data_IF_999967802226
#
_entry.id   IF_999967802226
#
_cell.length_a   1.000
_cell.length_b   1.000
_cell.length_c   1.000
_cell.angle_alpha   90.00
_cell.angle_beta   90.00
_cell.angle_gamma   90.00
#
_symmetry.space_group_name_H-M   'P 1'
#
loop_
_entity.id
_entity.type
_entity.pdbx_description
1 polymer ?
#
# COMPACT_ATOMS: atom_id res chain seq x y z
N UNK A 1 3.74 4.01 -3.67
CA UNK A 1 3.15 4.88 -4.21
C UNK A 1 2.06 4.83 -3.32
N UNK A 2 1.52 6.02 -3.48
CA UNK A 2 -0.55 5.86 -2.97
C UNK A 2 -0.55 4.33 -3.47
N UNK A 3 -1.38 3.73 -2.31
CA UNK A 3 -1.72 2.17 -2.06
C UNK A 3 -3.18 2.18 -3.36
N UNK A 4 -3.23 1.34 -2.89
CA UNK A 4 -4.59 0.42 -3.56
C UNK A 4 -5.62 1.59 -3.71
N UNK A 5 -5.96 2.18 -3.26
CA UNK A 5 -7.33 3.63 -3.11
C UNK A 5 -6.66 4.45 -4.34
N UNK A 6 -5.70 5.24 -3.86
CA UNK A 6 -5.54 6.13 -5.07
C UNK A 6 -5.36 5.60 -6.21
N UNK A 7 -4.99 4.03 -6.92
CA UNK A 7 -4.78 3.62 -8.08
C UNK A 7 -6.00 3.47 -8.45
N UNK A 8 -7.09 3.12 -7.94
CA UNK A 8 -8.22 2.58 -8.35
C UNK A 8 -8.99 3.71 -8.39
N UNK A 9 -8.82 4.82 -7.87
CA UNK A 9 -10.01 6.69 -7.42
C UNK A 9 -9.07 6.90 -9.22
N UNK A 10 -7.93 6.53 -9.51
CA UNK A 10 -7.49 7.26 -11.13
C UNK A 10 -7.97 6.41 -12.05
N UNK A 11 -8.00 5.09 -12.00
CA UNK A 11 -8.55 3.91 -12.79
C UNK A 11 -9.94 4.93 -13.22
N UNK A 12 -11.05 4.58 -12.24
CA UNK A 12 -12.32 4.73 -12.60
C UNK A 12 -12.24 6.46 -13.33
N UNK A 13 -11.42 7.62 -13.00
CA UNK A 13 -11.12 8.62 -13.50
C UNK A 13 -10.96 8.37 -14.72
N UNK A 14 -10.17 7.49 -15.35
CA UNK A 14 -9.53 7.22 -16.43
C UNK A 14 -10.61 6.17 -17.64
N UNK A 15 -11.68 5.44 -16.91
CA UNK A 15 -12.95 4.97 -17.52
C UNK A 15 -13.50 5.81 -18.11
N UNK A 16 -13.88 6.98 -16.72
CA UNK A 16 -14.80 7.59 -17.16
C UNK A 16 -14.42 8.96 -18.43
N UNK A 17 -13.05 9.26 -18.32
CA UNK A 17 -12.36 10.09 -19.35
C UNK A 17 -12.47 9.36 -20.63
N UNK A 18 -11.97 7.98 -20.74
CA UNK A 18 -12.08 7.42 -21.99
C UNK A 18 -13.51 7.32 -22.60
N UNK A 19 -14.23 6.64 -21.81
CA UNK A 19 -15.54 6.92 -22.49
C UNK A 19 -16.58 8.20 -23.10
N UNK A 20 -15.78 9.21 -22.62
CA UNK A 20 -16.38 10.62 -23.08
C UNK A 20 -15.77 10.79 -24.17
N UNK A 21 -14.26 10.06 -24.46
CA UNK A 21 -13.58 10.65 -25.60
C UNK A 21 -14.08 10.98 -26.79
N UNK A 22 -13.79 11.41 -27.38
CA UNK A 22 -14.52 11.98 -29.08
C UNK A 22 -13.52 11.19 -30.15
N UNK A 23 -11.95 10.71 -29.43
CA UNK A 23 -11.68 9.28 -29.95
C UNK A 23 -12.40 7.97 -30.07
N UNK A 24 -12.01 7.15 -31.07
CA UNK A 24 -13.18 5.98 -31.29
C UNK A 24 -11.93 5.26 -30.24
N UNK A 25 -10.82 5.08 -30.40
CA UNK A 25 -10.04 3.98 -30.07
C UNK A 25 -10.32 3.79 -28.25
N UNK A 26 -10.18 5.34 -27.76
CA UNK A 26 -10.36 5.37 -26.48
C UNK A 26 -11.43 5.28 -25.52
N UNK A 27 -12.63 5.47 -26.45
CA UNK A 27 -13.55 5.16 -26.01
C UNK A 27 -14.22 3.69 -26.29
N UNK A 28 -13.52 3.14 -27.34
CA UNK A 28 -13.72 1.47 -27.23
C UNK A 28 -12.80 1.06 -26.10
N UNK A 29 -11.77 1.69 -25.46
CA UNK A 29 -10.63 1.11 -24.78
C UNK A 29 -11.80 1.67 -23.36
N UNK A 30 -12.70 2.93 -23.04
CA UNK A 30 -13.05 3.29 -21.91
C UNK A 30 -14.31 2.06 -21.33
N UNK A 31 -14.92 2.09 -22.85
CA UNK A 31 -15.74 0.72 -22.53
C UNK A 31 -15.60 -0.70 -22.34
N UNK A 32 -14.69 -1.17 -22.78
CA UNK A 32 -13.95 -2.31 -22.35
C UNK A 32 -13.44 -2.46 -20.98
N UNK A 33 -12.65 -1.11 -20.31
CA UNK A 33 -12.55 -1.26 -18.77
C UNK A 33 -13.89 -0.81 -17.89
N UNK A 34 -14.24 -0.15 -18.06
CA UNK A 34 -15.97 -0.42 -17.53
C UNK A 34 -16.92 -1.89 -17.98
N UNK A 35 -16.98 -2.29 -18.91
CA UNK A 35 -17.43 -3.51 -18.62
C UNK A 35 -16.69 -4.75 -18.08
N UNK A 36 -15.92 -4.81 -17.82
CA UNK A 36 -14.32 -5.45 -17.33
C UNK A 36 -14.11 -4.98 -16.30
N UNK A 37 -14.80 -3.96 -15.34
CA UNK A 37 -14.00 -3.20 -14.29
C UNK A 37 -13.33 -4.03 -13.72
N UNK A 38 -13.71 -5.05 -12.96
CA UNK A 38 -12.81 -5.74 -11.93
C UNK A 38 -11.49 -6.18 -12.54
N UNK A 39 -11.27 -6.56 -14.20
CA UNK A 39 -9.99 -6.73 -14.56
C UNK A 39 -9.07 -5.82 -14.35
N UNK A 40 -9.88 -4.67 -14.72
CA UNK A 40 -9.12 -3.49 -14.53
C UNK A 40 -8.66 -2.78 -13.76
N UNK A 41 -9.33 -2.97 -12.28
CA UNK A 41 -9.35 -2.70 -11.13
C UNK A 41 -7.82 -3.54 -10.57
N UNK A 42 -7.94 -5.01 -11.47
CA UNK A 42 -6.58 -5.92 -10.40
C UNK A 42 -4.98 -5.52 -11.26
N UNK A 43 -5.82 -4.53 -12.52
CA UNK A 43 -4.58 -3.82 -13.54
C UNK A 43 -4.12 -3.20 -12.58
N UNK A 44 -5.23 -1.90 -12.02
CA UNK A 44 -4.81 -1.03 -11.54
C UNK A 44 -3.95 -0.90 -10.12
N UNK A 45 -4.05 -2.54 -9.64
CA UNK A 45 -2.90 -2.96 -8.64
C UNK A 45 -1.61 -2.52 -8.93
N UNK A 46 -2.04 -3.01 -9.91
CA UNK A 46 -0.72 -3.37 -10.53
C UNK A 46 0.71 -4.33 -9.88
N UNK A 47 1.89 -3.93 -9.81
CA UNK A 47 2.88 -4.67 -9.51
C UNK A 47 3.04 -4.72 -8.14
N UNK A 48 1.66 -4.14 -7.48
CA UNK A 48 1.50 -3.84 -5.59
C UNK A 48 0.89 -5.25 -5.78
N UNK A 49 0.36 -5.80 -6.33
CA UNK A 49 -0.13 -7.34 -6.30
C UNK A 49 1.12 -8.48 -5.92
N UNK A 50 2.39 -8.07 -6.70
CA UNK A 50 3.15 -9.30 -6.30
C UNK A 50 3.87 -8.79 -4.51
N UNK A 51 3.78 -7.77 -4.03
CA UNK A 51 4.04 -7.71 -2.72
C UNK A 51 3.46 -8.73 -1.90
N UNK A 52 1.98 -10.04 -2.53
CA UNK A 52 2.05 -10.87 -1.89
C UNK A 52 2.45 -11.83 -2.67
N UNK A 53 3.41 -12.04 -3.27
CA UNK A 53 3.74 -13.46 -4.00
C UNK A 53 4.87 -14.30 -2.69
N UNK A 54 4.72 -15.43 -3.39
CA UNK A 54 5.69 -16.18 -2.36
C UNK A 54 6.96 -16.56 -2.66
N UNK A 55 7.63 -15.67 -3.43
CA UNK A 55 9.21 -15.28 -3.27
C UNK A 55 9.37 -14.33 -1.45
N UNK A 56 8.47 -14.04 -1.39
CA UNK A 56 8.45 -13.35 0.17
C UNK A 56 8.23 -14.71 0.94
N UNK A 57 9.51 -14.69 1.85
CA UNK A 57 9.18 -16.00 2.78
C UNK A 57 7.67 -15.60 3.82
N UNK A 58 7.55 -14.61 4.46
CA UNK A 58 6.56 -14.91 5.19
C UNK A 58 5.10 -14.59 4.34
N UNK A 59 4.51 -14.36 3.56
CA UNK A 59 3.77 -14.69 2.19
C UNK A 59 3.81 -16.17 1.87
N UNK A 60 4.62 -17.19 1.85
CA UNK A 60 4.52 -18.26 1.74
C UNK A 60 3.53 -19.08 3.41
N UNK A 61 4.01 -18.28 4.30
CA UNK A 61 3.64 -19.27 5.39
C UNK A 61 2.37 -18.38 5.69
N UNK A 62 2.09 -17.37 5.20
CA UNK A 62 0.32 -16.84 5.14
C UNK A 62 -0.24 -17.50 4.33
N UNK A 63 -0.13 -18.12 2.73
CA UNK A 63 -0.54 -18.93 2.29
C UNK A 63 -0.58 -20.22 2.61
N UNK A 64 0.16 -20.71 3.42
CA UNK A 64 -0.02 -21.78 4.10
C UNK A 64 -1.32 -22.18 5.18
N UNK A 65 -0.90 -21.52 6.08
CA UNK A 65 -1.86 -20.91 6.94
C UNK A 65 -2.97 -20.67 6.59
N UNK A 66 -3.95 -19.68 5.43
CA UNK A 66 -4.83 -19.63 4.47
C UNK A 66 -5.03 -21.01 4.03
N UNK A 67 -4.51 -21.82 3.34
CA UNK A 67 -5.01 -22.98 3.02
C UNK A 67 -5.59 -23.96 3.94
N UNK A 68 -4.83 -24.18 4.34
CA UNK A 68 -4.79 -25.35 6.03
C UNK A 68 -6.22 -24.62 6.92
N UNK A 69 -6.61 -23.28 6.95
CA UNK A 69 -7.57 -22.68 7.45
C UNK A 69 -9.14 -22.12 6.93
N UNK A 70 -8.74 -22.32 5.32
CA UNK A 70 -9.86 -22.26 4.14
C UNK A 70 -10.71 -22.58 4.60
N UNK A 71 -11.08 -24.09 4.91
CA UNK A 71 -11.94 -25.27 4.78
C UNK A 71 -12.46 -24.67 6.17
N UNK A 72 -12.32 -24.68 7.43
CA UNK A 72 -12.58 -23.87 8.64
C UNK A 72 -13.63 -22.54 8.39
N UNK A 73 -12.83 -21.96 7.89
CA UNK A 73 -13.41 -20.69 7.27
C UNK A 73 -14.75 -20.71 6.91
N UNK A 74 -14.90 -21.33 5.59
CA UNK A 74 -15.68 -21.95 4.69
C UNK A 74 -16.41 -22.24 5.54
N UNK A 75 -16.53 -23.45 6.09
CA UNK A 75 -17.68 -24.26 7.04
C UNK A 75 -18.11 -23.51 8.52
N UNK A 76 -17.55 -22.48 8.46
CA UNK A 76 -17.62 -21.35 9.37
C UNK A 76 -18.92 -20.40 8.77
N UNK A 77 -18.48 -19.72 7.67
CA UNK A 77 -19.18 -18.98 6.95
C UNK A 77 -21.05 -20.31 6.13
N UNK A 78 -20.61 -21.24 5.82
CA UNK A 78 -21.37 -21.95 5.07
C UNK A 78 -22.76 -22.89 6.12
N UNK A 79 -22.05 -22.52 7.26
CA UNK A 79 -22.90 -23.32 8.48
C UNK A 79 -23.16 -22.63 9.57
N UNK A 80 -22.33 -21.78 9.92
CA UNK A 80 -22.77 -21.01 11.26
C UNK A 80 -22.95 -19.63 11.44
N UNK A 81 -22.54 -19.23 10.27
CA UNK A 81 -23.16 -17.82 9.70
C UNK A 81 -24.23 -17.73 9.62
N UNK A 82 -24.66 -18.58 8.39
CA UNK A 82 -26.14 -18.96 8.35
C UNK A 82 -26.97 -19.45 9.63
N UNK A 83 -27.06 -19.93 10.67
CA UNK A 83 -27.46 -20.73 11.16
C UNK A 83 -27.22 -19.75 12.47
N UNK A 84 -26.57 -18.57 13.05
CA UNK A 84 -26.56 -17.59 13.76
C UNK A 84 -27.81 -16.11 12.90
N UNK A 85 -27.25 -16.10 12.21
CA UNK A 85 -28.61 -15.20 10.88
C UNK A 85 -29.95 -15.64 11.09
N UNK A 86 -30.06 -16.97 11.33
CA UNK A 86 -31.71 -17.39 11.24
C UNK A 86 -31.68 -17.50 12.87
N UNK A 87 -31.45 -17.68 13.83
CA UNK A 87 -30.98 -17.71 15.36
C UNK A 87 -31.65 -16.25 15.47
N UNK A 88 -30.73 -15.52 14.83
CA UNK A 88 -31.07 -14.01 15.40
C UNK A 88 -32.38 -13.41 14.49
N UNK A 89 -32.73 -14.12 13.27
CA UNK A 89 -34.38 -13.74 13.03
C UNK A 89 -35.12 -14.56 13.52
N UNK A 90 -35.36 -15.70 14.21
CA UNK A 90 -35.84 -16.60 14.91
C UNK A 90 -36.27 -16.48 16.72
N UNK A 91 -35.61 -15.37 17.51
CA UNK A 91 -36.00 -15.29 18.27
C UNK A 91 -35.03 -15.98 19.80
N UNK A 92 -34.81 -15.20 20.63
CA UNK A 92 -34.20 -16.19 21.88
C UNK A 92 -34.64 -17.64 22.24
N UNK A 93 -35.87 -18.11 22.07
CA UNK A 93 -36.96 -19.14 22.40
C UNK A 93 -35.79 -20.54 21.46
N UNK A 94 -35.05 -19.66 20.31
CA UNK A 94 -34.74 -20.91 19.45
C UNK A 94 -33.61 -21.61 19.65
N UNK A 95 -32.70 -19.97 20.20
CA UNK A 95 -31.44 -20.16 20.62
C UNK A 95 -31.12 -20.86 22.20
N UNK A 96 -31.93 -21.11 23.05
CA UNK A 96 -32.33 -22.16 24.19
C UNK A 96 -32.85 -23.64 23.54
N UNK A 97 -33.51 -23.42 22.47
CA UNK A 97 -34.00 -25.09 22.46
C UNK A 97 -32.79 -26.13 21.62
N UNK A 98 -31.83 -25.14 20.66
CA UNK A 98 -30.57 -25.67 19.99
C UNK A 98 -29.81 -25.86 21.28
N UNK A 99 -29.18 -24.88 22.06
CA UNK A 99 -28.09 -25.20 23.35
C UNK A 99 -28.86 -26.88 24.18
N UNK A 100 -29.76 -27.09 24.17
CA UNK A 100 -30.00 -28.08 24.72
C UNK A 100 -30.02 -29.12 24.44
N UNK A 101 -30.08 -29.58 23.13
CA UNK A 101 -29.89 -31.03 22.15
C UNK A 101 -28.61 -31.14 21.69
N UNK A 102 -27.64 -30.36 21.73
CA UNK A 102 -26.24 -30.62 21.77
C UNK A 102 -25.39 -29.86 22.24
N UNK A 103 -25.29 -29.89 23.74
CA UNK A 103 -24.61 -28.56 24.53
C UNK A 103 -23.12 -29.00 24.30
N UNK A 104 -22.71 -30.52 24.47
CA UNK A 104 -21.14 -30.85 24.07
C UNK A 104 -20.42 -30.29 22.98
N UNK A 105 -21.37 -30.84 21.73
CA UNK A 105 -20.95 -29.98 20.43
C UNK A 105 -21.01 -28.48 20.13
N UNK A 106 -21.88 -27.75 20.65
CA UNK A 106 -21.88 -26.46 20.80
C UNK A 106 -20.98 -25.72 21.81
N UNK A 107 -20.75 -26.46 22.13
CA UNK A 107 -19.55 -25.73 23.47
C UNK A 107 -18.05 -26.09 22.79
N UNK A 108 -17.81 -27.55 22.20
CA UNK A 108 -16.71 -27.48 21.35
C UNK A 108 -16.71 -26.61 19.96
N UNK A 109 -17.76 -26.66 18.90
CA UNK A 109 -18.08 -25.65 18.13
C UNK A 109 -17.40 -24.01 18.63
N UNK A 110 -17.78 -23.21 19.71
CA UNK A 110 -18.00 -22.16 20.45
C UNK A 110 -16.42 -22.11 21.10
N UNK A 111 -15.84 -22.75 21.37
CA UNK A 111 -14.18 -23.12 21.26
C UNK A 111 -14.00 -22.86 20.20
N UNK A 112 -14.10 -23.74 19.01
CA UNK A 112 -13.50 -23.94 18.23
C UNK A 112 -13.17 -22.65 17.59
N UNK A 113 -14.24 -22.04 17.25
CA UNK A 113 -14.72 -20.37 17.11
C UNK A 113 -14.02 -19.86 17.67
N UNK A 114 -14.17 -19.31 18.79
CA UNK A 114 -13.40 -18.31 19.99
C UNK A 114 -12.11 -18.36 19.69
N UNK A 115 -10.92 -19.45 19.25
CA UNK A 115 -9.67 -19.92 19.50
C UNK A 115 -8.99 -19.46 17.78
N UNK A 116 -10.55 -19.28 16.81
CA UNK A 116 -9.84 -19.25 15.32
C UNK A 116 -9.89 -17.73 15.25
N UNK A 117 -11.23 -17.13 16.01
CA UNK A 117 -11.62 -15.65 16.31
C UNK A 117 -10.68 -14.83 16.46
N UNK A 118 -9.73 -15.15 17.49
CA UNK A 118 -8.64 -14.49 18.37
C UNK A 118 -7.72 -15.01 17.19
N UNK A 119 -7.22 -16.23 16.79
CA UNK A 119 -6.08 -16.18 16.30
C UNK A 119 -6.37 -15.36 14.99
N UNK A 120 -7.40 -14.93 14.16
CA UNK A 120 -7.52 -14.11 13.12
C UNK A 120 -7.97 -12.67 13.63
N UNK A 121 -8.24 -12.13 15.01
CA UNK A 121 -8.09 -11.13 15.69
C UNK A 121 -6.63 -10.51 15.68
N UNK A 122 -5.68 -11.74 16.54
CA UNK A 122 -4.11 -11.56 16.32
C UNK A 122 -3.38 -11.38 14.91
N UNK A 123 -3.80 -12.12 13.99
CA UNK A 123 -3.85 -12.08 12.60
C UNK A 123 -4.15 -10.68 11.90
N UNK A 124 -4.76 -10.18 11.99
CA UNK A 124 -5.52 -8.82 12.02
C UNK A 124 -4.67 -7.87 12.49
N UNK A 125 -4.56 -7.92 13.78
CA UNK A 125 -3.49 -6.98 14.20
C UNK A 125 -2.34 -7.08 13.82
N UNK A 126 -1.34 -7.84 13.50
CA UNK A 126 -0.41 -7.82 13.01
C UNK A 126 -0.06 -7.39 11.58
N UNK A 127 -1.06 -7.72 10.84
CA UNK A 127 -1.01 -7.34 9.12
C UNK A 127 -1.44 -5.95 9.26
N UNK A 128 -2.18 -5.08 10.28
CA UNK A 128 -2.92 -3.94 10.28
C UNK A 128 -1.57 -3.01 10.95
N UNK A 129 -0.65 -3.34 11.95
CA UNK A 129 0.33 -3.14 12.34
C UNK A 129 1.16 -2.87 11.32
N UNK A 130 1.67 -3.95 10.80
CA UNK A 130 2.62 -4.15 9.42
C UNK A 130 2.32 -3.35 8.13
N UNK A 131 0.74 -3.14 7.79
CA UNK A 131 0.49 -2.20 6.62
C UNK A 131 0.76 -0.79 6.98
N UNK A 132 0.00 -0.23 8.32
CA UNK A 132 -0.23 0.88 8.90
C UNK A 132 0.69 1.93 9.86
N UNK A 133 1.35 0.77 10.35
CA UNK A 133 2.35 1.98 11.47
C UNK A 133 2.59 3.23 10.88
N UNK A 134 2.16 4.35 11.46
CA UNK A 134 1.99 5.65 11.16
C UNK A 134 1.07 5.91 10.80
N UNK A 135 -0.44 5.48 10.88
CA UNK A 135 -1.56 5.80 10.40
C UNK A 135 -2.49 5.71 11.11
N UNK A 136 -2.77 5.31 12.15
CA UNK A 136 -3.72 4.64 13.04
C UNK A 136 -3.04 5.55 14.29
N UNK A 137 -4.14 6.78 14.14
CA UNK A 137 -4.86 7.19 15.70
C UNK A 137 -5.79 6.12 16.10
N UNK A 138 -5.01 6.16 17.94
CA UNK A 138 -5.68 5.11 18.87
C UNK A 138 -4.98 3.71 19.22
N UNK A 139 -4.58 3.00 18.39
CA UNK A 139 -3.46 2.06 18.37
C UNK A 139 -2.09 2.71 19.25
N UNK A 140 -2.19 2.68 20.43
CA UNK A 140 -1.15 3.47 21.45
C UNK A 140 0.25 2.18 21.33
N UNK A 141 0.87 2.20 19.97
CA UNK A 141 1.89 1.39 19.68
C UNK A 141 3.13 1.63 20.26
N UNK A 142 3.50 3.07 20.66
CA UNK A 142 3.89 4.11 21.63
C UNK A 142 3.76 3.50 22.72
N UNK A 143 2.97 3.50 23.70
CA UNK A 143 2.75 2.88 24.97
C UNK A 143 2.84 1.42 25.35
N UNK A 144 2.41 0.96 24.08
CA UNK A 144 2.82 -1.04 24.30
C UNK A 144 4.48 -1.50 24.19
N UNK A 145 5.14 -0.21 23.97
CA UNK A 145 6.04 -1.03 23.22
C UNK A 145 7.16 -1.66 23.70
N UNK A 146 6.76 -1.35 25.39
CA UNK A 146 7.76 -2.23 26.47
C UNK A 146 7.90 -3.86 26.12
N UNK A 147 7.04 -4.64 25.24
CA UNK A 147 7.36 -5.93 24.93
C UNK A 147 7.00 -6.75 24.01
N UNK A 148 6.80 -5.67 22.45
CA UNK A 148 6.72 -5.65 21.08
C UNK A 148 7.31 -4.86 19.95
N UNK A 149 8.93 -4.32 20.32
CA UNK A 149 9.92 -3.90 19.43
C UNK A 149 10.24 -4.93 18.63
N UNK A 150 10.69 -6.55 19.55
CA UNK A 150 11.42 -7.49 18.38
C UNK A 150 10.79 -8.61 17.33
N UNK A 151 9.28 -8.32 17.38
CA UNK A 151 8.43 -9.17 16.38
C UNK A 151 8.15 -8.16 15.08
N UNK A 152 7.74 -6.93 15.40
CA UNK A 152 7.66 -5.86 14.98
C UNK A 152 8.63 -5.43 13.64
N UNK A 153 9.90 -5.62 14.35
CA UNK A 153 11.40 -5.40 13.77
C UNK A 153 11.66 -6.18 12.50
N UNK A 154 11.58 -7.57 13.46
CA UNK A 154 11.48 -8.93 12.41
C UNK A 154 10.95 -9.00 11.35
N UNK A 155 9.64 -8.86 11.79
CA UNK A 155 8.47 -8.67 10.81
C UNK A 155 9.24 -7.60 9.22
N UNK A 156 9.18 -6.06 9.60
CA UNK A 156 9.56 -5.23 8.90
C UNK A 156 10.94 -5.38 8.15
N UNK A 157 11.84 -6.37 8.98
CA UNK A 157 12.79 -6.57 7.93
C UNK A 157 12.94 -7.98 7.16
N UNK A 158 11.82 -8.88 7.09
CA UNK A 158 11.72 -9.76 6.39
C UNK A 158 10.82 -9.26 4.67
N UNK A 159 10.76 -7.88 5.02
CA UNK A 159 9.82 -6.81 4.04
C UNK A 159 10.66 -6.14 3.49
N UNK A 160 11.58 -5.68 3.82
CA UNK A 160 13.10 -4.80 3.80
C UNK A 160 13.88 -5.54 2.34
N UNK A 161 13.30 -4.88 1.43
CA UNK A 161 13.89 -4.99 0.07
C UNK A 161 15.27 -5.34 -0.37
N UNK A 162 15.77 -6.83 -0.82
CA UNK A 162 17.16 -6.56 -0.92
C UNK A 162 18.06 -5.79 -1.76
N UNK A 163 17.49 -5.13 -2.52
CA UNK A 163 17.85 -3.76 -3.39
C UNK A 163 18.40 -2.98 -2.18
N UNK A 164 17.74 -2.40 -1.14
CA UNK A 164 18.33 -1.19 -0.32
C UNK A 164 19.83 -1.88 0.27
N UNK A 165 19.78 -3.21 0.73
CA UNK A 165 20.73 -4.30 0.66
C UNK A 165 22.17 -4.16 -0.01
N UNK A 166 21.77 -3.25 -1.33
CA UNK A 166 22.86 -3.10 -2.39
C UNK A 166 22.68 -4.94 -3.00
N UNK A 167 22.11 -5.91 -2.74
CA UNK A 167 22.18 -7.06 -3.53
C UNK A 167 22.05 -7.03 -5.00
N UNK A 168 22.35 -8.27 -5.45
CA UNK A 168 21.67 -8.24 -7.02
C UNK A 168 20.41 -8.81 -7.59
N UNK A 169 20.27 -8.45 -8.81
CA UNK A 169 18.76 -8.66 -9.23
C UNK A 169 18.16 -10.17 -9.11
N UNK A 170 18.98 -11.47 -8.66
CA UNK A 170 19.12 -12.57 -8.52
C UNK A 170 18.02 -12.58 -7.08
N UNK A 171 18.93 -12.04 -5.81
CA UNK A 171 18.26 -11.74 -4.71
C UNK A 171 17.37 -11.19 -4.27
N UNK A 172 16.23 -10.13 -5.89
CA UNK A 172 15.39 -9.43 -5.63
C UNK A 172 14.17 -9.92 -5.18
N UNK A 173 13.05 -9.21 -5.19
CA UNK A 173 11.47 -9.77 -5.20
C UNK A 173 10.79 -9.26 -6.75
N UNK A 174 10.13 -9.92 -7.12
CA UNK A 174 9.37 -9.54 -8.32
C UNK A 174 8.97 -8.60 -8.36
N UNK A 175 7.84 -8.44 -7.41
CA UNK A 175 7.92 -7.07 -6.52
C UNK A 175 8.51 -5.91 -7.03
N UNK A 176 9.80 -5.92 -6.61
CA UNK A 176 11.03 -4.68 -6.82
C UNK A 176 11.29 -5.04 -8.36
N UNK A 177 11.10 -6.39 -9.30
CA UNK A 177 11.93 -6.03 -10.11
C UNK A 177 10.89 -5.32 -11.34
N UNK A 178 9.17 -5.44 -11.10
CA UNK A 178 8.61 -4.71 -12.05
C UNK A 178 8.39 -3.21 -11.38
N UNK A 179 8.42 -2.85 -10.84
CA UNK A 179 8.42 -1.86 -10.32
C UNK A 179 9.88 -0.89 -10.46
N UNK A 180 11.15 -1.50 -11.05
CA UNK A 180 12.24 -0.88 -10.94
C UNK A 180 12.97 -1.19 -12.22
N UNK A 181 12.73 -2.21 -13.02
CA UNK A 181 13.17 -2.99 -14.39
C UNK A 181 12.51 -2.87 -15.30
N UNK A 182 12.66 -2.29 -15.88
CA UNK A 182 11.86 -2.81 -18.05
C UNK A 182 10.12 -2.58 -17.34
N UNK A 183 9.92 -1.69 -16.40
CA UNK A 183 8.53 -1.83 -16.15
C UNK A 183 7.97 -1.37 -17.61
N UNK A 184 7.99 0.16 -18.41
CA UNK A 184 7.65 0.17 -19.20
C UNK A 184 7.40 -0.72 -20.72
N UNK A 185 8.37 -1.61 -20.43
CA UNK A 185 8.74 -2.75 -21.07
C UNK A 185 7.51 -4.18 -20.65
N UNK A 186 7.55 -4.65 -19.58
CA UNK A 186 7.02 -5.40 -19.28
C UNK A 186 4.91 -4.67 -19.92
N UNK A 187 5.17 -3.43 -19.21
CA UNK A 187 3.33 -3.17 -19.56
C UNK A 187 3.22 -2.77 -21.12
N UNK A 188 3.97 -2.81 -22.19
CA UNK A 188 3.81 -2.78 -23.24
C UNK A 188 3.72 -4.03 -23.98
N UNK A 189 4.35 -5.21 -23.15
CA UNK A 189 3.97 -6.91 -22.98
C UNK A 189 3.00 -7.26 -22.86
N UNK A 190 2.55 -6.43 -22.20
CA UNK A 190 0.74 -6.85 -21.16
C UNK A 190 -0.11 -6.24 -22.48
N UNK A 191 -0.36 -5.01 -22.91
CA UNK A 191 -0.77 -4.28 -24.01
C UNK A 191 -0.80 -5.25 -25.46
N UNK A 192 0.49 -5.45 -25.61
CA UNK A 192 0.34 -6.03 -26.60
C UNK A 192 0.11 -7.64 -27.10
N UNK A 193 0.18 -8.32 -26.03
CA UNK A 193 -0.05 -9.33 -25.65
C UNK A 193 -1.69 -9.86 -25.34
N UNK A 194 -2.20 -8.58 -25.18
CA UNK A 194 -3.86 -8.76 -24.54
C UNK A 194 -4.93 -9.20 -25.86
N UNK A 195 -5.56 -10.28 -26.01
CA UNK A 195 -6.27 -10.46 -27.11
C UNK A 195 -7.59 -10.60 -26.56
N UNK A 196 -8.38 -10.82 -25.26
CA UNK A 196 -8.97 -10.94 -24.35
C UNK A 196 -9.73 -9.69 -24.41
N UNK A 197 -10.97 -9.21 -24.44
CA UNK A 197 -11.40 -7.87 -23.81
C UNK A 197 -11.25 -7.78 -22.18
N UNK A 198 -11.08 -8.89 -21.57
CA UNK A 198 -10.83 -9.10 -19.65
C UNK A 198 -9.15 -8.91 -19.53
N UNK A 199 -8.23 -9.29 -20.65
CA UNK A 199 -7.03 -8.95 -21.00
C UNK A 199 -6.86 -7.50 -21.25
N UNK A 200 -7.40 -6.81 -22.15
CA UNK A 200 -7.22 -5.44 -22.26
C UNK A 200 -7.90 -4.52 -21.12
N UNK A 201 -8.88 -4.40 -20.60
CA UNK A 201 -8.91 -4.11 -19.17
C UNK A 201 -7.97 -4.51 -18.25
N UNK A 202 -7.59 -5.50 -18.39
CA UNK A 202 -6.10 -5.97 -16.88
C UNK A 202 -4.78 -4.92 -17.39
N UNK A 203 -4.62 -5.04 -18.81
CA UNK A 203 -3.78 -3.95 -19.24
C UNK A 203 -3.22 -2.64 -19.29
N UNK A 204 -4.47 -2.27 -19.70
CA UNK A 204 -4.97 -1.09 -19.53
C UNK A 204 -5.15 -0.23 -17.87
N UNK A 205 -5.56 -0.81 -16.82
CA UNK A 205 -5.55 -0.84 -15.84
C UNK A 205 -4.19 -1.00 -15.25
N UNK A 206 -3.36 -1.62 -16.18
CA UNK A 206 -1.79 -2.03 -15.18
C UNK A 206 -0.76 -0.74 -15.71
N UNK A 207 -1.48 -0.05 -17.16
CA UNK A 207 -0.77 1.24 -17.80
C UNK A 207 -1.88 2.40 -16.74
N UNK A 208 -2.29 2.14 -15.72
CA UNK A 208 -3.24 3.45 -15.18
C UNK A 208 -2.40 3.23 -13.49
N UNK A 209 -1.85 2.18 -13.45
CA UNK A 209 -0.51 2.14 -11.83
C UNK A 209 0.41 2.60 -12.48
N UNK A 210 1.26 2.22 -13.46
CA UNK A 210 2.73 3.16 -13.85
C UNK A 210 2.42 4.41 -14.59
N UNK A 211 1.01 5.17 -14.67
CA UNK A 211 1.07 6.34 -15.03
C UNK A 211 1.06 7.04 -13.82
N UNK A 212 0.42 6.13 -13.05
CA UNK A 212 0.44 6.73 -11.71
C UNK A 212 1.26 6.83 -10.78
N UNK A 213 2.10 6.12 -10.73
CA UNK A 213 3.44 5.82 -10.38
C UNK A 213 4.75 6.96 -10.32
N UNK A 214 4.85 6.92 -11.81
CA UNK A 214 5.75 8.01 -12.40
C UNK A 214 5.06 9.19 -11.93
N UNK A 215 4.08 9.87 -11.91
CA UNK A 215 3.72 11.49 -11.12
C UNK A 215 3.64 11.34 -9.80
N UNK A 216 2.81 10.06 -9.06
CA UNK A 216 3.16 10.16 -7.73
C UNK A 216 4.09 10.14 -6.95
N UNK A 217 5.10 9.80 -7.44
CA UNK A 217 6.47 9.63 -6.63
C UNK A 217 7.00 10.40 -6.52
N UNK A 218 6.73 11.27 -7.30
CA UNK A 218 7.75 12.45 -7.49
C UNK A 218 7.07 13.37 -5.79
N UNK A 219 5.75 13.66 -5.91
CA UNK A 219 5.39 14.26 -5.11
C UNK A 219 5.67 13.57 -3.61
N UNK A 220 5.50 12.59 -3.08
CA UNK A 220 6.17 11.76 -2.16
C UNK A 220 7.57 11.45 -1.88
N UNK A 221 8.40 11.18 -2.76
CA UNK A 221 10.07 11.48 -2.23
C UNK A 221 10.06 13.46 -1.94
N UNK A 222 9.60 14.37 -2.20
CA UNK A 222 10.05 15.65 -1.80
C UNK A 222 9.46 15.49 -0.31
N UNK A 223 8.13 14.62 -0.01
CA UNK A 223 7.67 14.97 1.27
C UNK A 223 8.89 14.45 2.30
N UNK A 224 9.08 12.60 1.90
CA UNK A 224 9.77 12.13 2.89
C UNK A 224 11.16 12.22 2.66
N UNK A 225 11.74 12.99 1.78
CA UNK A 225 13.22 13.36 1.48
C UNK A 225 14.03 12.58 0.87
N UNK A 226 13.44 11.52 0.11
CA UNK A 226 14.30 10.84 -1.07
C UNK A 226 13.67 9.65 -1.37
N UNK A 227 14.23 8.55 -2.36
CA UNK A 227 13.23 7.57 -3.19
C UNK A 227 12.86 6.15 -2.12
N UNK A 228 11.82 5.63 -2.52
CA UNK A 228 11.45 4.59 -1.67
C UNK A 228 12.84 3.35 -1.49
N UNK A 229 13.51 3.55 -1.94
CA UNK A 229 14.77 2.13 -1.75
C UNK A 229 15.71 2.75 -0.85
N UNK A 230 15.76 3.83 -0.11
CA UNK A 230 16.00 4.71 0.86
C UNK A 230 15.41 5.04 2.42
N UNK A 231 13.94 4.70 1.83
CA UNK A 231 12.97 5.47 2.98
C UNK A 231 11.95 5.14 2.67
N UNK A 232 11.53 3.28 2.74
CA UNK A 232 10.68 2.09 2.62
C UNK A 232 9.32 2.73 3.91
N UNK A 233 9.67 3.04 4.76
CA UNK A 233 9.25 2.79 5.87
C UNK A 233 8.20 4.40 6.02
N UNK A 234 9.07 5.52 5.58
CA UNK A 234 8.36 6.67 5.27
C UNK A 234 7.57 7.16 4.34
N UNK A 235 8.25 6.30 3.36
CA UNK A 235 7.11 6.23 2.27
C UNK A 235 5.79 5.20 1.95
N UNK A 236 6.00 4.36 3.08
CA UNK A 236 4.81 3.58 3.17
C UNK A 236 3.85 4.22 4.20
N UNK A 237 4.51 4.92 5.59
CA UNK A 237 3.33 6.09 6.04
C UNK A 237 2.77 7.19 5.21
N UNK A 238 3.66 7.91 4.21
CA UNK A 238 3.20 8.75 3.33
C UNK A 238 1.87 8.42 2.70
N UNK A 239 1.62 7.16 1.94
CA UNK A 239 1.21 6.63 1.34
C UNK A 239 0.12 6.43 1.81
N UNK A 240 0.13 5.50 2.82
CA UNK A 240 -1.27 5.06 3.61
C UNK A 240 -1.92 6.60 3.74
N UNK A 241 -1.05 7.63 4.30
CA UNK A 241 -2.12 8.85 5.11
C UNK A 241 -2.81 9.84 3.07
N UNK A 242 -1.82 9.33 2.06
CA UNK A 242 -2.52 9.99 0.92
C UNK A 242 -3.76 9.10 0.88
N UNK A 243 -3.30 7.79 0.60
CA UNK A 243 -4.64 6.88 0.67
C UNK A 243 -5.88 7.28 1.28
N UNK A 244 -5.44 7.22 2.48
CA UNK A 244 -6.91 7.35 3.85
C UNK A 244 -7.46 8.49 3.40
N UNK A 245 -6.72 9.86 3.35
CA UNK A 245 -7.45 10.68 3.45
C UNK A 245 -8.09 11.09 1.74
N UNK A 246 -7.40 10.71 0.17
CA UNK A 246 -7.63 10.63 -0.80
C UNK A 246 -9.33 9.49 -0.84
N UNK A 247 -8.74 8.81 -0.31
CA UNK A 247 -10.32 7.80 -0.45
C UNK A 247 -11.82 8.40 0.32
N UNK A 248 -11.51 9.16 1.79
CA UNK A 248 -12.23 9.50 2.20
C UNK A 248 -12.76 10.77 1.81
N UNK A 249 -12.55 12.02 1.31
CA UNK A 249 -12.29 12.49 0.40
C UNK A 249 -13.05 12.76 -0.84
N UNK A 250 -13.22 10.96 -1.50
CA UNK A 250 -13.76 10.56 -2.66
C UNK A 250 -15.48 9.91 -2.11
N UNK A 251 -15.01 8.94 -1.32
CA UNK A 251 -16.19 7.96 -1.31
C UNK A 251 -17.20 8.58 0.20
N UNK A 252 -16.51 9.68 1.21
CA UNK A 252 -17.22 9.77 2.65
C UNK A 252 -16.87 8.98 3.47
N UNK A 253 -16.20 8.15 3.68
CA UNK A 253 -16.40 6.52 4.36
C UNK A 253 -14.82 6.36 4.42
N UNK A 254 -14.34 5.44 5.44
CA UNK A 254 -12.63 5.16 5.84
C UNK A 254 -12.45 4.25 4.86
N UNK A 255 -11.32 3.80 4.01
CA UNK A 255 -10.61 2.91 3.70
C UNK A 255 -10.98 1.67 4.36
N UNK A 256 -10.82 1.28 5.11
CA UNK A 256 -11.12 0.13 6.06
C UNK A 256 -12.43 -0.49 5.92
N UNK A 257 -13.39 0.64 5.81
CA UNK A 257 -14.78 0.08 5.96
C UNK A 257 -14.90 -0.48 4.52
N UNK A 258 -14.89 0.38 3.48
CA UNK A 258 -14.91 0.74 1.97
C UNK A 258 -14.15 0.10 0.90
N UNK A 259 -13.34 -0.43 0.79
CA UNK A 259 -12.58 -0.20 0.04
C UNK A 259 -12.41 -1.25 -0.74
N UNK A 260 -12.54 -2.55 -0.10
CA UNK A 260 -12.42 -4.28 -0.61
C UNK A 260 -14.43 -3.69 -1.16
N UNK A 261 -15.54 -3.29 -0.91
CA UNK A 261 -16.13 -3.49 -1.83
C UNK A 261 -16.44 -3.03 -3.09
N UNK A 262 -15.16 -1.66 -3.27
CA UNK A 262 -15.36 -0.85 -4.27
C UNK A 262 -13.95 -1.80 -5.41
N UNK A 263 -13.55 -2.75 -4.98
CA UNK A 263 -12.61 -3.01 -5.34
C UNK A 263 -13.25 -4.23 -6.37
N UNK A 264 -14.37 -5.15 -5.54
CA UNK A 264 -15.19 -5.94 -6.15
C UNK A 264 -14.01 -6.98 -6.85
N UNK A 265 -13.35 -7.48 -6.12
CA UNK A 265 -12.31 -8.58 -6.40
C UNK A 265 -13.44 -10.12 -7.40
N UNK A 266 -12.78 -10.84 -8.13
CA UNK A 266 -13.72 -11.73 -8.31
C UNK A 266 -13.14 -12.85 -7.15
N UNK A 267 -14.18 -14.06 -7.49
CA UNK A 267 -13.60 -14.99 -6.44
C UNK A 267 -12.33 -15.71 -7.16
N UNK A 268 -11.96 -15.86 -8.02
CA UNK A 268 -10.90 -16.15 -8.63
C UNK A 268 -9.81 -15.56 -9.48
N UNK A 269 -8.56 -15.30 -9.81
CA UNK A 269 -8.36 -14.49 -10.88
C UNK A 269 -8.51 -15.08 -11.77
N UNK A 270 -9.01 -14.58 -13.43
CA UNK A 270 -9.32 -15.26 -14.60
C UNK A 270 -7.80 -15.60 -14.66
N UNK A 271 -8.16 -17.40 -15.58
CA UNK A 271 -6.53 -17.72 -16.15
C UNK A 271 -6.31 -16.96 -17.55
N UNK A 272 -7.19 -16.25 -18.12
CA UNK A 272 -6.47 -15.48 -19.18
C UNK A 272 -5.67 -13.81 -18.53
N UNK A 273 -5.77 -13.97 -17.39
CA UNK A 273 -4.93 -12.89 -16.94
C UNK A 273 -3.74 -13.68 -16.39
N UNK A 274 -3.65 -14.72 -15.82
CA UNK A 274 -3.24 -15.49 -15.34
C UNK A 274 -1.45 -15.66 -16.98
N UNK A 275 -2.23 -16.45 -17.54
CA UNK A 275 -1.57 -16.55 -18.80
C UNK A 275 -0.91 -15.20 -19.36
N UNK A 276 -1.51 -14.04 -19.35
CA UNK A 276 -1.02 -13.01 -19.94
C UNK A 276 0.30 -12.16 -19.18
N UNK A 277 -0.26 -12.72 -17.80
CA UNK A 277 1.01 -12.33 -16.80
C UNK A 277 2.07 -13.07 -16.80
N UNK A 278 2.27 -14.40 -16.95
CA UNK A 278 2.93 -15.48 -17.06
C UNK A 278 3.95 -15.29 -18.42
N UNK A 279 3.02 -14.91 -19.38
CA UNK A 279 4.25 -14.82 -20.52
C UNK A 279 4.96 -13.59 -21.15
N UNK A 280 3.93 -12.22 -19.90
CA UNK A 280 4.57 -11.30 -20.13
C UNK A 280 6.32 -10.56 -19.69
N UNK A 281 6.20 -11.48 -18.25
CA UNK A 281 7.36 -12.00 -17.07
C UNK A 281 8.69 -12.50 -18.31
N UNK A 282 8.11 -13.89 -18.91
CA UNK A 282 9.00 -14.45 -19.52
C UNK A 282 9.30 -13.31 -21.05
N UNK A 283 8.64 -12.84 -22.07
CA UNK A 283 8.88 -11.69 -22.64
C UNK A 283 9.67 -10.96 -22.65
N UNK A 284 9.51 -10.60 -21.17
CA UNK A 284 10.19 -9.11 -20.94
C UNK A 284 11.83 -9.78 -19.92
N UNK A 285 11.65 -10.66 -19.32
CA UNK A 285 12.89 -10.96 -18.81
C UNK A 285 13.38 -12.28 -18.60
N UNK A 286 13.38 -12.85 -19.57
CA UNK A 286 13.96 -14.48 -19.91
C UNK A 286 15.56 -14.54 -20.39
N UNK A 287 16.10 -12.72 -20.90
CA UNK A 287 17.23 -12.80 -21.40
C UNK A 287 17.96 -11.59 -20.60
N UNK A 288 17.06 -10.81 -19.18
CA UNK A 288 17.76 -10.08 -18.40
C UNK A 288 17.70 -10.81 -17.21
N UNK A 289 19.05 -9.93 -16.22
CA UNK A 289 19.07 -10.48 -14.86
C UNK A 289 17.66 -10.31 -14.10
N UNK A 290 16.81 -11.30 -13.62
CA UNK A 290 15.74 -11.04 -12.80
C UNK A 290 15.96 -11.88 -11.12
N UNK A 291 14.80 -11.83 -10.48
CA UNK A 291 14.99 -12.83 -9.42
C UNK A 291 14.99 -14.41 -9.80
N UNK A 292 15.48 -14.76 -8.55
CA UNK A 292 15.76 -16.68 -8.59
C UNK A 292 15.88 -17.23 -7.10
N UNK A 293 14.46 -16.03 -6.31
CA UNK A 293 14.63 -16.85 -5.28
C UNK A 293 13.75 -18.11 -4.97
N UNK A 294 13.02 -18.29 -6.30
CA UNK A 294 11.77 -19.23 -5.87
C UNK A 294 12.22 -19.94 -7.45
N UNK A 295 11.46 -21.19 -7.75
CA UNK A 295 11.04 -21.76 -8.86
C UNK A 295 12.77 -22.01 -9.44
N UNK A 296 13.56 -22.17 -8.96
CA UNK A 296 15.12 -22.37 -9.57
C UNK A 296 15.55 -22.82 -10.94
N UNK A 297 14.51 -24.04 -10.75
CA UNK A 297 14.48 -25.26 -12.02
C UNK A 297 13.24 -24.61 -12.87
N UNK A 298 12.69 -23.45 -12.86
CA UNK A 298 12.08 -23.15 -13.84
C UNK A 298 12.83 -21.63 -13.72
N UNK A 299 13.72 -21.59 -14.06
CA UNK A 299 14.44 -19.60 -14.18
C UNK A 299 14.61 -18.93 -13.47
N UNK A 300 13.71 -19.07 -12.10
CA UNK A 300 13.53 -17.88 -11.42
C UNK A 300 11.63 -17.30 -11.23
N UNK A 301 11.12 -17.91 -12.59
CA UNK A 301 9.93 -17.41 -12.60
C UNK A 301 9.08 -17.92 -12.30
N UNK A 302 7.85 -16.78 -11.40
CA UNK A 302 6.32 -17.20 -11.08
C UNK A 302 6.12 -18.24 -11.96
N UNK A 303 5.45 -19.82 -12.00
CA UNK A 303 4.43 -20.98 -12.36
C UNK A 303 2.93 -19.92 -12.16
N UNK A 304 2.29 -20.17 -13.36
CA UNK A 304 1.05 -20.16 -13.33
C UNK A 304 0.09 -20.26 -11.65
N UNK A 305 0.56 -20.98 -10.78
CA UNK A 305 0.07 -21.63 -9.84
C UNK A 305 0.45 -20.38 -8.24
N UNK A 306 2.21 -19.68 -8.96
CA UNK A 306 2.13 -18.83 -8.31
C UNK A 306 1.83 -17.66 -8.35
N UNK A 307 0.76 -16.92 -9.24
CA UNK A 307 0.59 -15.75 -9.63
C UNK A 307 -1.16 -15.68 -8.99
N UNK A 308 -1.68 -17.47 -9.20
CA UNK A 308 -2.66 -17.77 -8.32
C UNK A 308 -2.49 -17.19 -7.11
N UNK A 309 -2.00 -18.07 -6.53
CA UNK A 309 -0.94 -17.96 -4.99
C UNK A 309 -1.26 -16.57 -3.95
N UNK A 310 -0.59 -15.53 -5.29
CA UNK A 310 -0.34 -14.52 -5.16
C UNK A 310 -1.83 -13.43 -4.77
N UNK A 311 -2.97 -13.66 -5.98
CA UNK A 311 -4.22 -13.02 -5.57
C UNK A 311 -4.95 -14.07 -4.37
N UNK A 312 -5.05 -14.98 -4.32
CA UNK A 312 -5.68 -15.64 -3.14
C UNK A 312 -4.99 -15.08 -1.65
N UNK A 313 -3.66 -14.72 -1.63
CA UNK A 313 -3.07 -14.15 0.08
C UNK A 313 -3.04 -12.54 -0.60
N UNK A 314 -3.54 -11.84 -1.48
CA UNK A 314 -4.11 -10.30 -1.55
C UNK A 314 -5.60 -10.29 -1.16
N UNK A 315 -6.59 -11.28 -1.94
CA UNK A 315 -7.63 -11.31 -1.67
C UNK A 315 -8.13 -11.70 0.21
N UNK A 316 -7.45 -12.45 0.37
CA UNK A 316 -7.84 -12.61 2.10
C UNK A 316 -7.18 -11.86 2.78
N UNK A 317 -5.92 -10.92 2.87
CA UNK A 317 -5.20 -10.27 3.28
C UNK A 317 -6.70 -9.01 2.93
N UNK A 318 -7.11 -8.66 1.80
CA UNK A 318 -8.04 -7.53 2.10
C UNK A 318 -9.24 -7.53 2.37
N UNK A 319 -9.88 -8.62 2.39
CA UNK A 319 -11.35 -9.55 3.22
C UNK A 319 -11.08 -8.99 4.63
N UNK A 320 -9.95 -8.85 4.85
CA UNK A 320 -9.40 -9.87 6.21
C UNK A 320 -9.31 -8.28 6.71
N UNK A 321 -8.78 -6.98 6.36
CA UNK A 321 -8.53 -5.74 6.62
C UNK A 321 -9.60 -4.73 6.39
N UNK A 322 -10.39 -5.36 5.21
CA UNK A 322 -11.71 -4.76 5.07
C UNK A 322 -12.92 -4.76 6.41
N UNK A 323 -12.49 -5.25 7.22
CA UNK A 323 -13.68 -5.66 8.62
C UNK A 323 -13.00 -5.15 9.51
N UNK A 324 -12.07 -3.96 9.48
CA UNK A 324 -11.25 -3.27 10.60
C UNK A 324 -11.84 -1.72 10.44
N UNK A 325 -13.10 -1.35 11.44
CA UNK A 325 -13.34 0.08 11.03
C UNK A 325 -12.44 0.82 12.00
N UNK A 326 -11.33 1.30 11.28
CA UNK A 326 -9.95 2.31 11.85
C UNK A 326 -10.55 3.81 10.93
N UNK A 327 -11.11 4.64 11.85
CA UNK A 327 -11.40 6.17 11.89
C UNK A 327 -10.67 6.72 11.09
N UNK A 328 -10.81 7.82 9.85
CA UNK A 328 -9.79 8.14 9.52
C UNK A 328 -8.92 9.38 10.14
N UNK A 329 -7.95 8.99 10.04
CA UNK A 329 -6.72 10.41 10.54
C UNK A 329 -7.35 11.80 10.72
N UNK A 330 -7.07 11.99 12.00
CA UNK A 330 -7.54 13.83 12.00
C UNK A 330 -6.30 14.36 10.82
N UNK A 331 -6.47 15.70 10.31
CA UNK A 331 -5.38 16.30 10.25
C UNK A 331 -4.15 16.52 10.73
N UNK A 332 -2.74 16.10 11.07
CA UNK A 332 -2.01 16.56 12.32
C UNK A 332 -1.83 18.06 12.42
N UNK A 333 -2.33 18.39 11.77
CA UNK A 333 -2.27 20.17 11.79
C UNK A 333 -3.63 20.77 12.05
N UNK A 334 -4.86 20.44 12.25
CA UNK A 334 -6.12 20.89 12.47
C UNK A 334 -5.66 21.87 13.66
N UNK A 335 -5.26 22.84 13.09
CA UNK A 335 -5.01 24.07 14.70
C UNK A 335 -2.99 24.69 14.55
N UNK A 336 -2.36 23.84 12.92
CA UNK A 336 -1.36 24.30 13.45
C UNK A 336 -0.94 26.06 12.79
N UNK A 337 -1.99 26.15 12.05
CA UNK A 337 -2.55 27.88 11.43
C UNK A 337 -2.38 28.46 13.11
N UNK A 338 -2.96 28.20 13.65
CA UNK A 338 -3.58 28.88 15.12
C UNK A 338 -2.54 28.74 16.13
N UNK A 339 -1.79 27.75 16.30
CA UNK A 339 -0.41 27.63 16.80
C UNK A 339 1.17 28.15 16.61
N UNK A 340 0.66 28.23 15.00
CA UNK A 340 1.86 29.02 14.58
C UNK A 340 1.58 30.43 14.27
N UNK A 341 0.23 30.93 14.24
CA UNK A 341 -0.40 32.03 14.84
C UNK A 341 0.07 33.06 16.30
N UNK A 342 -0.15 31.86 17.24
CA UNK A 342 0.60 32.21 18.28
C UNK A 342 1.72 32.28 18.42
N UNK A 343 2.81 30.92 18.09
CA UNK A 343 3.82 31.66 18.13
C UNK A 343 4.60 32.38 17.24
N UNK A 344 3.87 33.22 16.30
CA UNK A 344 4.46 34.18 15.60
C UNK A 344 4.06 35.52 16.20
N UNK A 345 2.74 35.84 17.36
CA UNK A 345 2.42 36.31 18.40
C UNK A 345 3.61 36.67 19.07
N UNK A 346 4.27 35.63 19.22
CA UNK A 346 5.68 35.88 20.29
C UNK A 346 7.09 36.17 19.78
N UNK A 347 6.90 36.69 18.73
CA UNK A 347 8.17 36.68 17.69
C UNK A 347 8.79 38.28 17.79
N UNK A 348 9.07 38.36 19.03
CA UNK A 348 10.12 39.68 18.73
C UNK A 348 10.84 39.63 17.32
N UNK A 349 10.66 40.86 16.93
CA UNK A 349 11.83 41.16 15.71
C UNK A 349 13.41 41.08 16.28
N UNK A 350 14.00 40.25 15.39
CA UNK A 350 15.13 40.10 15.43
C UNK A 350 15.97 41.46 15.95
N UNK A 351 17.63 41.09 16.77
CA UNK A 351 17.73 42.24 16.80
C UNK A 351 18.15 42.87 15.87
N UNK A 352 18.53 43.93 15.27
CA UNK A 352 18.93 44.99 14.24
C UNK A 352 20.54 44.25 13.91
N UNK A 353 20.77 44.03 12.87
CA UNK A 353 22.15 43.55 12.55
C UNK A 353 22.73 44.19 13.27
N UNK A 354 24.35 43.92 13.73
CA UNK A 354 25.19 44.69 13.67
C UNK A 354 25.90 45.62 12.63
N UNK A 355 25.61 47.03 13.06
CA UNK A 355 25.57 48.14 11.69
C UNK A 355 27.03 47.32 11.16
N UNK A 356 26.85 47.43 9.90
CA UNK A 356 27.58 46.95 8.60
C UNK A 356 29.29 47.39 8.83
N UNK A 357 30.55 47.03 9.12
CA UNK A 357 31.68 47.39 9.50
C UNK A 357 31.63 48.47 8.35
N UNK A 358 31.29 50.05 8.58
CA UNK A 358 31.29 51.19 7.69
C UNK A 358 32.61 51.27 6.75
N UNK A 359 32.38 51.21 6.06
CA UNK A 359 33.54 51.59 4.96
C UNK A 359 34.49 52.82 5.52
N UNK A 360 35.33 52.47 5.55
CA UNK A 360 36.10 53.80 6.69
C UNK A 360 35.57 55.16 5.28
N UNK A 361 35.84 56.17 6.60
CA UNK A 361 35.66 57.44 5.72
C UNK A 361 36.90 57.96 5.22
N UNK A 362 36.84 59.37 4.06
CA UNK A 362 38.03 59.92 3.59
C UNK A 362 39.02 60.34 4.81
N UNK A 363 38.24 60.78 5.94
CA UNK A 363 38.84 61.02 7.29
C UNK A 363 39.85 60.00 8.06
N UNK A 364 39.17 58.89 8.07
CA UNK A 364 39.60 57.92 8.51
C UNK A 364 41.08 57.22 8.04
N UNK A 365 40.61 57.20 6.78
CA UNK A 365 42.26 56.66 5.43
C UNK A 365 42.83 57.90 5.80
N UNK A 366 42.84 59.29 5.85
CA UNK A 366 44.21 60.28 5.73
C UNK A 366 44.72 60.63 6.55
N UNK A 367 43.93 59.61 7.99
CA UNK A 367 44.31 59.51 9.59
C UNK A 367 45.61 59.17 9.51
N UNK A 368 46.22 57.83 8.86
CA UNK A 368 47.25 57.30 8.65
C UNK A 368 47.54 56.44 10.02
N UNK A 369 46.78 55.92 10.51
CA UNK A 369 46.75 55.16 11.69
C UNK A 369 46.86 55.86 13.25
N UNK A 370 46.69 57.21 13.22
CA UNK A 370 46.77 57.94 14.34
C UNK A 370 45.71 58.00 15.04
N UNK A 371 44.49 57.56 14.72
CA UNK A 371 42.92 57.19 15.80
C UNK A 371 43.06 55.43 15.57
N UNK A 372 42.49 55.31 16.26
CA UNK A 372 41.70 53.91 16.75
C UNK A 372 41.06 53.18 15.32
N UNK A 373 40.33 54.48 14.77
CA UNK A 373 39.12 53.67 13.58
C UNK A 373 39.93 54.21 12.46
N UNK A 374 41.11 54.34 12.46
CA UNK A 374 41.98 54.62 11.45
C UNK A 374 42.90 53.55 11.17
N UNK A 375 43.79 52.90 12.72
CA UNK A 375 44.13 51.61 12.67
C UNK A 375 43.47 50.52 12.09
N UNK A 376 42.27 50.51 12.59
CA UNK A 376 40.98 49.28 12.16
C UNK A 376 41.10 49.18 10.37
N UNK A 377 41.56 50.44 9.74
CA UNK A 377 41.22 50.33 8.08
C UNK A 377 42.52 50.19 7.17
N UNK A 378 43.35 49.85 8.10
CA UNK A 378 44.47 49.49 7.72
C UNK A 378 45.49 47.87 8.25
N UNK A 379 44.33 47.33 9.29
CA UNK A 379 45.34 46.31 9.61
C UNK A 379 44.01 44.95 8.70
N UNK A 380 44.62 44.77 7.55
CA UNK A 380 44.15 43.39 6.88
C UNK A 380 45.92 42.47 7.02
#
# INVERSE_FOLDING_TARGET
MPKTAVHVIVLDQVIDRFRKSSGEIEKKIGEIMYAYRRAAVLGAIGPDLFFWAPDFEVVRKLHNFYKNWKWVIDLYNETIGKVKKTIEALGEPVEQAVETLAPSTIALIKTLIHEIDETVRLLKSSIATMLFSGVIEGYDVLSNLSGSPSLLHTLFDEFTPPLQKGKKESDWYWFDMLHYRWTGKFAANLVNSAKYDVQIAYAFGYLTHIATDVIGHGYVNQIVGGPYRMHMQRHATVENYIDSWKFYKVYGESINSKLNSILELPSSLPSEIVNLLHDSFKQTYQYTPHPSRINRAYGGFFKPEDIYATYEVYKFVTEVLGSMNIKPPEEPFSGVLDILSDALRGIKPPPSPPRPRRMCSFEDIMALGLTEESRECYEE
#
